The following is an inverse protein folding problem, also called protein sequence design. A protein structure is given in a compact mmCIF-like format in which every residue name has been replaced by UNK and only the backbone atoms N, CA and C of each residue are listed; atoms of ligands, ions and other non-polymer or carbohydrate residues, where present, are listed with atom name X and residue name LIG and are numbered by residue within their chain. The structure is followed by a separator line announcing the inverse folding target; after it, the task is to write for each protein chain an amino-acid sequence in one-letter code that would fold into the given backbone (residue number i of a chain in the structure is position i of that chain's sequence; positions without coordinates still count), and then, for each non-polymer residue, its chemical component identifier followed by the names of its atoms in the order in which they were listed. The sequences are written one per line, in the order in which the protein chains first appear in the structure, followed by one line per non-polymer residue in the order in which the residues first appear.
data_IF_622771208560
#
_entry.id   IF_622771208560
#
_cell.length_a   1.000
_cell.length_b   1.000
_cell.length_c   1.000
_cell.angle_alpha   90.00
_cell.angle_beta   90.00
_cell.angle_gamma   90.00
#
_symmetry.space_group_name_H-M   'P 1'
#
loop_
_entity.id
_entity.type
_entity.pdbx_description
1 polymer ?
#
# COMPACT_ATOMS: atom_id res chain seq x y z
N UNK A 1 -26.13 -8.57 -1.59
CA UNK A 1 -25.29 -8.21 -2.15
C UNK A 1 -25.45 -6.89 -0.89
N UNK A 2 -24.90 -6.65 0.24
CA UNK A 2 -24.78 -5.67 1.09
C UNK A 2 -24.29 -4.12 0.53
N UNK A 3 -25.04 -3.45 0.21
CA UNK A 3 -25.04 -2.24 -0.26
C UNK A 3 -23.52 -1.59 1.16
N UNK A 4 -21.93 -1.40 0.11
CA UNK A 4 -21.11 -0.72 0.43
C UNK A 4 -21.48 0.50 1.18
N UNK A 5 -21.07 0.68 2.24
CA UNK A 5 -21.61 2.15 2.62
C UNK A 5 -20.20 3.59 1.99
N UNK A 6 -19.37 2.69 1.77
CA UNK A 6 -18.18 3.94 0.91
C UNK A 6 -18.68 4.14 -0.27
N UNK A 7 -18.28 5.12 -0.62
CA UNK A 7 -18.04 5.91 -2.17
C UNK A 7 -16.97 5.55 -3.04
N UNK A 8 -16.75 4.08 -3.23
CA UNK A 8 -15.85 3.52 -3.78
C UNK A 8 -15.50 4.72 -5.12
N UNK A 9 -15.85 5.38 -6.35
CA UNK A 9 -15.32 6.36 -7.07
C UNK A 9 -15.03 7.23 -6.71
N UNK A 10 -15.37 7.73 -5.77
CA UNK A 10 -14.67 8.84 -5.09
C UNK A 10 -13.48 8.43 -4.73
N UNK A 11 -13.86 7.27 -3.92
CA UNK A 11 -12.01 6.74 -3.16
C UNK A 11 -11.19 6.62 -5.08
N UNK A 12 -11.43 6.10 -5.35
CA UNK A 12 -10.60 5.88 -6.48
C UNK A 12 -10.18 7.10 -7.18
N UNK A 13 -10.54 7.91 -7.28
CA UNK A 13 -10.41 9.69 -7.94
C UNK A 13 -9.47 9.89 -6.80
N UNK A 14 -9.62 9.95 -5.48
CA UNK A 14 -8.73 10.46 -4.75
C UNK A 14 -7.40 9.72 -4.55
N UNK A 15 -7.52 8.55 -4.57
CA UNK A 15 -5.58 7.44 -4.87
C UNK A 15 -5.19 7.94 -6.35
N UNK A 16 -5.92 7.79 -7.51
CA UNK A 16 -5.25 8.06 -8.49
C UNK A 16 -5.21 9.67 -8.31
N UNK A 17 -5.24 10.94 -7.74
CA UNK A 17 -4.41 12.18 -7.53
C UNK A 17 -3.33 11.98 -6.90
N UNK A 18 -3.25 11.10 -5.45
CA UNK A 18 -2.43 11.13 -4.29
C UNK A 18 -1.16 10.50 -4.17
N UNK A 19 -2.02 8.59 -4.82
CA UNK A 19 -1.44 7.46 -4.81
C UNK A 19 -0.04 7.26 -6.26
N UNK A 20 -0.76 7.63 -7.21
CA UNK A 20 -0.53 7.55 -8.35
C UNK A 20 0.12 8.65 -9.06
N UNK A 21 1.53 9.52 -8.49
CA UNK A 21 1.45 10.48 -8.68
C UNK A 21 2.64 9.80 -9.64
N UNK A 22 3.28 11.58 -10.39
CA UNK A 22 4.50 11.49 -11.53
C UNK A 22 5.19 12.66 -10.81
N UNK A 23 4.93 13.29 -9.88
CA UNK A 23 5.77 14.36 -9.04
C UNK A 23 5.78 14.20 -7.29
N UNK A 24 6.83 14.93 -6.82
CA UNK A 24 6.67 14.92 -5.27
C UNK A 24 5.88 15.76 -4.48
N UNK A 25 4.73 16.47 -5.34
CA UNK A 25 4.03 17.35 -4.77
C UNK A 25 2.83 16.29 -3.59
N UNK A 26 2.62 15.08 -4.09
CA UNK A 26 1.54 14.54 -3.74
C UNK A 26 2.66 13.11 -2.89
N UNK A 27 1.75 12.99 -2.04
CA UNK A 27 2.10 12.20 -0.39
C UNK A 27 2.62 10.48 -1.13
N UNK A 28 1.68 10.04 -2.34
CA UNK A 28 2.53 8.27 -3.02
C UNK A 28 1.69 7.62 -2.01
N UNK A 29 1.07 7.94 -1.15
CA UNK A 29 -0.49 7.15 -0.36
C UNK A 29 -1.26 7.80 0.15
N UNK A 30 -2.71 7.07 0.50
CA UNK A 30 -3.78 7.44 1.06
C UNK A 30 -4.17 6.70 2.28
N UNK A 31 -5.01 7.21 3.01
CA UNK A 31 -5.82 6.67 4.52
C UNK A 31 -7.24 6.81 4.24
N UNK A 32 -8.08 5.88 4.35
CA UNK A 32 -9.46 5.74 4.30
C UNK A 32 -9.84 4.81 5.45
N UNK A 33 -10.48 4.95 6.35
CA UNK A 33 -11.14 5.10 7.70
C UNK A 33 -12.86 4.52 7.06
N UNK A 34 -12.66 3.18 7.74
CA UNK A 34 -14.39 2.46 7.18
C UNK A 34 -14.82 2.67 8.27
N UNK A 35 -14.56 2.63 9.54
CA UNK A 35 -15.12 2.87 10.55
C UNK A 35 -15.41 2.13 11.83
N UNK A 36 -15.61 1.19 12.61
CA UNK A 36 -15.84 0.43 13.50
C UNK A 36 -16.88 -0.70 13.12
N UNK A 37 -18.05 -0.21 12.41
CA UNK A 37 -19.26 -1.01 12.22
C UNK A 37 -18.76 -1.70 11.36
N UNK A 38 -18.09 -1.98 10.63
CA UNK A 38 -17.37 -2.57 9.37
C UNK A 38 -16.92 -3.91 9.81
N UNK A 39 -16.55 -4.82 8.67
CA UNK A 39 -16.28 -5.94 9.17
C UNK A 39 -14.85 -7.01 8.30
N UNK A 40 -14.40 -7.79 8.68
CA UNK A 40 -13.44 -8.10 8.04
C UNK A 40 -13.74 -8.94 6.66
N UNK A 41 -14.90 -9.56 5.92
CA UNK A 41 -15.38 -9.31 4.49
C UNK A 41 -15.70 -8.32 3.76
N UNK A 42 -16.18 -6.79 4.37
CA UNK A 42 -16.91 -5.87 3.79
C UNK A 42 -14.79 -4.80 3.95
N UNK A 43 -14.39 -5.09 4.89
CA UNK A 43 -12.84 -4.91 4.42
C UNK A 43 -12.44 -4.82 3.20
N UNK A 44 -12.59 -6.41 2.44
CA UNK A 44 -11.86 -7.39 1.89
C UNK A 44 -12.46 -7.01 0.50
N UNK A 45 -13.86 -6.74 0.87
CA UNK A 45 -14.60 -6.22 -0.71
C UNK A 45 -14.70 -5.01 -1.19
N UNK A 46 -14.65 -4.12 0.02
CA UNK A 46 -14.05 -2.69 -0.12
C UNK A 46 -12.54 -2.72 -0.80
N UNK A 47 -11.62 -3.24 -0.87
CA UNK A 47 -10.53 -3.44 -1.29
C UNK A 47 -10.17 -4.11 -2.34
N UNK A 48 -11.11 -5.57 -3.43
CA UNK A 48 -11.46 -5.43 -4.20
C UNK A 48 -12.34 -5.11 -5.26
N UNK A 49 -12.95 -4.37 -4.54
CA UNK A 49 -13.89 -3.11 -5.05
C UNK A 49 -13.34 -1.80 -6.16
N UNK A 50 -12.14 -1.48 -5.11
CA UNK A 50 -11.33 -0.05 -5.55
C UNK A 50 -10.53 -0.61 -6.29
N UNK A 51 -9.54 -1.72 -6.14
CA UNK A 51 -8.91 -2.27 -7.46
C UNK A 51 -10.06 -2.40 -8.75
N UNK A 52 -10.66 -2.83 -8.53
CA UNK A 52 -11.41 -2.39 -9.83
C UNK A 52 -11.93 -1.18 -10.94
N UNK A 53 -12.11 -0.25 -9.82
CA UNK A 53 -12.32 1.18 -10.35
C UNK A 53 -10.48 1.60 -10.85
N UNK A 54 -9.58 1.43 -10.11
CA UNK A 54 -7.99 1.92 -9.83
C UNK A 54 -7.94 1.25 -11.53
N UNK A 55 -7.77 0.07 -11.76
CA UNK A 55 -7.54 -0.89 -12.95
C UNK A 55 -8.45 -0.04 -13.76
N UNK A 56 -9.51 0.35 -14.07
CA UNK A 56 -10.06 0.69 -14.89
C UNK A 56 -9.86 2.24 -15.43
N UNK A 57 -9.17 2.97 -14.34
CA UNK A 57 -8.35 3.89 -14.75
C UNK A 57 -7.10 4.26 -15.21
N UNK A 58 -6.53 3.12 -14.67
CA UNK A 58 -4.96 2.48 -15.30
C UNK A 58 -4.83 2.14 -16.29
N UNK A 59 -5.57 1.50 -17.01
CA UNK A 59 -6.27 0.98 -18.43
C UNK A 59 -6.37 2.49 -19.08
N UNK A 60 -7.17 3.40 -19.13
CA UNK A 60 -7.74 4.13 -19.59
C UNK A 60 -6.49 5.21 -19.80
N UNK A 61 -5.57 5.61 -18.88
CA UNK A 61 -5.05 6.18 -18.76
C UNK A 61 -3.50 6.12 -19.32
N UNK A 62 -2.98 4.97 -18.76
CA UNK A 62 -1.74 4.19 -19.16
C UNK A 62 -1.29 3.26 -20.05
N UNK A 63 -3.17 2.42 -20.65
CA UNK A 63 -3.19 1.61 -21.66
C UNK A 63 -2.66 -0.17 -20.02
N UNK A 64 -2.46 0.39 -19.27
CA UNK A 64 -1.78 -0.65 -18.44
C UNK A 64 -2.82 -1.02 -16.94
N UNK A 65 -3.38 -2.15 -17.32
CA UNK A 65 -4.24 -2.44 -16.10
C UNK A 65 -3.57 -2.81 -15.37
N UNK A 66 -4.59 -3.13 -14.09
CA UNK A 66 -4.07 -3.42 -12.60
C UNK A 66 -4.24 -5.14 -12.28
N UNK A 67 -3.03 -5.89 -12.27
CA UNK A 67 -2.96 -7.44 -12.28
C UNK A 67 -2.73 -7.80 -10.92
N UNK A 68 -3.16 -8.60 -10.04
CA UNK A 68 -2.44 -8.96 -8.52
C UNK A 68 -1.43 -9.46 -9.12
N UNK A 69 -0.95 -9.44 -7.60
CA UNK A 69 0.55 -10.21 -7.16
C UNK A 69 0.36 -11.31 -6.19
N UNK A 70 -0.49 -10.49 -5.22
CA UNK A 70 -1.02 -11.57 -4.20
C UNK A 70 -2.24 -11.18 -3.50
N UNK A 71 -2.66 -11.82 -2.85
CA UNK A 71 -4.21 -11.48 -2.08
C UNK A 71 -3.67 -12.25 -0.34
N UNK A 72 -3.01 -11.67 0.56
CA UNK A 72 -2.71 -12.41 1.62
C UNK A 72 -3.88 -11.87 2.83
N UNK A 73 -3.98 -12.30 3.98
CA UNK A 73 -4.35 -12.59 5.52
C UNK A 73 -3.56 -12.80 6.29
N UNK A 74 -2.65 -12.07 7.07
CA UNK A 74 -1.61 -12.33 7.95
C UNK A 74 -1.85 -11.70 9.28
N UNK A 75 -1.05 -12.31 10.27
CA UNK A 75 -0.69 -11.94 11.37
C UNK A 75 0.57 -11.44 11.20
N UNK A 76 0.57 -9.54 11.76
CA UNK A 76 1.52 -8.81 11.46
C UNK A 76 1.71 -8.15 12.89
N UNK A 77 3.15 -9.13 13.66
CA UNK A 77 3.23 -8.81 14.70
C UNK A 77 4.99 -8.13 15.13
N UNK A 78 5.78 -8.13 13.60
CA UNK A 78 6.96 -7.62 13.40
C UNK A 78 6.93 -6.20 12.96
N UNK A 79 8.98 -5.64 13.72
CA UNK A 79 8.72 -4.24 12.87
C UNK A 79 9.36 -4.89 11.88
N UNK A 80 9.12 -3.59 10.70
CA UNK A 80 9.75 -3.90 9.22
C UNK A 80 10.67 -2.75 9.01
N UNK A 81 11.72 -2.60 8.61
CA UNK A 81 12.44 -1.39 7.66
C UNK A 81 11.86 -0.61 6.85
N UNK A 82 12.82 0.33 6.67
CA UNK A 82 11.66 1.38 5.57
C UNK A 82 11.84 0.43 4.32
N UNK A 83 10.93 -0.23 3.19
CA UNK A 83 11.11 -0.63 2.25
C UNK A 83 10.04 -0.89 1.10
N UNK A 84 10.02 -1.38 0.55
CA UNK A 84 9.47 -1.29 -0.84
C UNK A 84 9.46 -2.90 -1.23
N UNK A 85 8.05 -3.07 -1.20
CA UNK A 85 7.37 -4.94 -1.20
C UNK A 85 7.81 -5.63 -2.70
N UNK A 86 8.13 -6.46 -2.82
CA UNK A 86 9.18 -7.59 -4.21
C UNK A 86 7.95 -7.75 -5.04
N UNK A 87 7.99 -6.84 -6.02
CA UNK A 87 6.42 -7.12 -6.98
C UNK A 87 7.22 -6.35 -8.36
N UNK A 88 6.07 -6.12 -9.10
CA UNK A 88 7.09 -5.36 -10.56
C UNK A 88 7.02 -4.52 -10.15
N UNK A 89 8.00 -3.41 -10.88
CA UNK A 89 8.63 -2.10 -11.37
C UNK A 89 7.70 -1.44 -10.82
N UNK A 90 6.18 -1.30 -11.12
CA UNK A 90 4.85 -0.64 -11.32
C UNK A 90 4.25 -1.41 -10.28
N UNK A 91 4.07 -1.21 -9.04
CA UNK A 91 3.37 -1.78 -8.29
C UNK A 91 2.53 -0.82 -6.82
N UNK A 92 1.90 -1.54 -6.50
CA UNK A 92 0.56 -0.39 -5.43
C UNK A 92 0.40 -1.63 -4.57
N UNK A 93 0.59 -1.10 -3.24
CA UNK A 93 0.50 -2.00 -1.71
C UNK A 93 -1.21 -1.12 -1.52
N UNK A 94 -2.02 -2.53 -1.25
CA UNK A 94 -3.05 -1.79 -0.78
C UNK A 94 -3.19 -2.88 0.82
N UNK A 95 -3.26 -2.06 2.13
CA UNK A 95 -3.20 -2.65 3.41
C UNK A 95 -4.34 -2.60 3.91
N UNK A 96 -5.27 -3.54 4.34
CA UNK A 96 -6.98 -3.40 5.12
C UNK A 96 -6.48 -3.95 6.53
N UNK A 97 -6.30 -3.10 7.72
CA UNK A 97 -6.07 -3.40 8.67
C UNK A 97 -7.67 -3.83 9.71
N UNK A 98 -7.53 -4.49 10.42
CA UNK A 98 -9.11 -5.30 11.20
C UNK A 98 -8.57 -4.26 12.48
N UNK A 99 -9.43 -4.27 13.29
CA UNK A 99 -9.07 -3.89 14.71
C UNK A 99 -8.36 -4.82 15.58
N UNK A 100 -7.95 -4.18 16.50
CA UNK A 100 -7.10 -5.22 17.13
C UNK A 100 -6.04 -4.28 18.23
N UNK A 101 -6.17 -4.73 19.56
CA UNK A 101 -5.14 -4.21 20.75
C UNK A 101 -3.99 -4.09 20.55
N UNK A 102 -3.58 -4.71 19.43
CA UNK A 102 -2.02 -4.10 19.19
C UNK A 102 -1.61 -3.11 18.85
N UNK A 103 -0.52 -2.24 19.72
CA UNK A 103 -0.87 -0.75 19.09
C UNK A 103 0.13 -0.90 17.91
N UNK A 104 -0.13 -0.10 16.94
CA UNK A 104 1.22 0.00 16.06
C UNK A 104 1.15 1.30 15.22
N UNK A 105 2.07 1.88 14.35
CA UNK A 105 2.69 2.86 13.78
C UNK A 105 2.88 2.36 12.51
N UNK A 106 2.31 3.02 11.59
CA UNK A 106 2.93 3.56 9.49
C UNK A 106 3.44 4.09 9.40
N UNK A 107 4.45 4.68 8.59
CA UNK A 107 5.45 5.54 8.25
C UNK A 107 5.71 5.52 6.76
N UNK A 108 5.41 6.10 5.83
CA UNK A 108 5.72 6.34 4.70
C UNK A 108 7.07 7.16 4.44
N UNK A 109 7.88 6.36 3.46
CA UNK A 109 9.15 7.35 2.96
C UNK A 109 9.16 8.14 1.62
N UNK A 110 9.19 8.98 1.31
CA UNK A 110 9.70 10.16 0.15
C UNK A 110 10.56 9.86 -0.48
N UNK A 111 11.40 8.70 -0.78
CA UNK A 111 12.62 8.63 -1.51
C UNK A 111 12.74 8.86 -2.14
N UNK A 112 12.11 9.43 -3.36
CA UNK A 112 12.18 10.45 -4.59
C UNK A 112 12.41 11.75 -4.11
N UNK A 113 11.62 12.51 -3.32
CA UNK A 113 11.70 13.58 -2.61
C UNK A 113 13.04 13.85 -2.21
N UNK A 114 13.37 12.49 -0.81
CA UNK A 114 14.43 12.56 -0.59
C UNK A 114 16.13 12.72 -1.71
N UNK A 115 16.08 12.40 -2.67
CA UNK A 115 16.89 12.04 -3.72
C UNK A 115 17.00 13.23 -4.57
N UNK A 116 15.84 14.13 -4.14
CA UNK A 116 15.78 15.09 -5.00
C UNK A 116 16.61 16.22 -4.07
N UNK A 117 15.89 16.66 -3.04
CA UNK A 117 15.87 17.58 -2.47
C UNK A 117 17.18 17.55 -0.71
N UNK A 118 17.51 16.55 -0.49
CA UNK A 118 18.55 16.24 0.01
C UNK A 118 19.91 16.83 -0.26
N UNK A 119 20.44 17.30 -0.01
CA UNK A 119 22.35 17.26 0.19
C UNK A 119 23.28 15.89 0.21
N UNK A 120 22.70 15.10 1.15
CA UNK A 120 22.99 13.82 1.80
C UNK A 120 22.78 13.41 0.64
N UNK A 121 21.80 12.95 -0.03
CA UNK A 121 21.42 11.96 -1.12
C UNK A 121 22.62 12.39 -2.08
N UNK A 122 23.02 10.86 -2.28
CA UNK A 122 24.37 10.57 -3.51
C UNK A 122 23.21 11.04 -4.81
N UNK A 123 24.14 11.69 -5.52
CA UNK A 123 23.64 11.68 -7.49
C UNK A 123 23.09 10.72 -7.86
N UNK A 124 23.93 9.39 -7.61
CA UNK A 124 23.39 8.48 -8.29
C UNK A 124 22.31 7.28 -7.38
N UNK A 125 21.64 7.84 -6.22
CA UNK A 125 20.67 7.67 -5.09
C UNK A 125 19.72 6.73 -5.86
N UNK A 126 18.87 7.21 -6.67
CA UNK A 126 17.80 6.75 -7.70
C UNK A 126 18.27 5.41 -8.61
N UNK A 127 19.73 5.65 -9.34
CA UNK A 127 19.68 4.54 -9.98
C UNK A 127 20.97 3.32 -9.01
N UNK A 128 21.32 3.53 -8.16
CA UNK A 128 21.67 2.91 -6.92
C UNK A 128 20.31 2.27 -5.98
N UNK A 129 19.35 2.59 -6.43
CA UNK A 129 18.32 2.39 -5.08
C UNK A 129 18.00 0.83 -4.74
N UNK A 130 18.11 0.66 -3.08
CA UNK A 130 17.96 -0.71 -2.70
C UNK A 130 16.67 -0.49 -2.28
N UNK A 131 15.48 -1.45 -2.11
CA UNK A 131 14.93 -1.62 -1.57
C UNK A 131 14.37 -1.72 -0.14
N UNK A 132 15.34 -1.56 0.16
CA UNK A 132 15.17 -1.93 1.87
C UNK A 132 15.88 -0.49 2.11
N UNK A 133 15.62 0.51 2.82
CA UNK A 133 16.31 1.78 3.33
C UNK A 133 17.58 1.32 4.48
N UNK A 134 18.59 0.82 4.57
CA UNK A 134 19.51 0.18 5.66
C UNK A 134 20.46 1.70 6.03
N UNK A 135 20.35 2.73 5.60
CA UNK A 135 21.07 3.98 5.83
C UNK A 135 20.77 4.85 7.00
N UNK A 136 21.51 5.70 7.76
CA UNK A 136 21.22 6.52 9.03
C UNK A 136 19.50 7.28 8.93
N UNK A 137 18.59 6.75 8.91
CA UNK A 137 17.30 7.25 9.45
C UNK A 137 16.95 8.72 9.17
N UNK A 138 18.32 9.48 10.04
CA UNK A 138 17.92 11.00 9.89
C UNK A 138 18.10 11.87 8.86
N UNK A 139 18.36 10.92 8.11
CA UNK A 139 18.56 12.09 7.05
C UNK A 139 17.22 12.21 6.32
N UNK A 140 16.33 11.13 6.26
CA UNK A 140 15.18 10.46 5.90
C UNK A 140 14.09 11.36 6.56
N UNK A 141 13.97 11.50 8.04
CA UNK A 141 13.18 12.29 8.57
C UNK A 141 12.44 13.33 8.38
N UNK A 142 13.09 14.80 6.92
CA UNK A 142 12.03 15.41 6.80
C UNK A 142 11.33 15.06 5.81
N UNK A 143 11.68 13.78 5.40
CA UNK A 143 10.60 12.85 4.11
C UNK A 143 9.61 11.56 4.74
N UNK A 144 9.68 11.67 6.25
CA UNK A 144 8.95 10.78 6.42
C UNK A 144 7.27 11.59 7.27
N UNK A 145 6.21 11.04 6.63
CA UNK A 145 5.01 11.37 6.91
C UNK A 145 4.25 10.08 8.17
N UNK A 146 3.84 10.29 9.24
CA UNK A 146 3.37 9.04 9.70
C UNK A 146 1.66 9.09 9.50
N UNK A 147 1.20 7.89 9.29
CA UNK A 147 -0.18 7.52 8.81
C UNK A 147 -1.25 8.21 10.13
N UNK A 148 -1.25 9.12 10.76
CA UNK A 148 -1.83 9.31 12.04
C UNK A 148 -3.27 9.23 12.20
N UNK A 149 -3.73 8.48 11.25
CA UNK A 149 -5.38 7.75 11.71
C UNK A 149 -5.65 6.48 11.70
N UNK A 150 -4.66 5.59 12.01
CA UNK A 150 -4.91 4.28 11.73
C UNK A 150 -5.28 3.87 13.21
N UNK A 151 -6.50 3.86 13.95
CA UNK A 151 -6.96 3.59 14.67
C UNK A 151 -6.91 2.14 15.14
N UNK A 152 -6.98 1.86 16.23
CA UNK A 152 -7.01 0.37 16.49
C UNK A 152 -8.49 -0.42 16.65
N UNK A 153 -9.59 0.35 16.65
CA UNK A 153 -10.60 -0.03 16.81
C UNK A 153 -11.39 0.16 15.36
N UNK A 154 -11.56 0.48 14.35
CA UNK A 154 -11.46 0.70 13.23
C UNK A 154 -10.52 -0.09 12.55
N UNK A 155 -11.87 -0.29 10.88
CA UNK A 155 -11.36 -0.94 10.05
C UNK A 155 -11.10 0.23 8.96
N UNK A 156 -9.56 -0.36 8.51
CA UNK A 156 -8.95 1.08 7.76
C UNK A 156 -8.16 0.17 6.76
N UNK A 157 -8.26 1.18 5.31
CA UNK A 157 -7.35 0.86 4.01
C UNK A 157 -6.05 2.14 4.19
N UNK A 158 -4.85 1.22 3.93
CA UNK A 158 -4.03 2.12 3.22
C UNK A 158 -3.20 1.38 2.17
N UNK A 159 -3.45 2.76 1.05
CA UNK A 159 -2.93 2.03 -0.67
C UNK A 159 -1.71 3.24 -0.71
N UNK A 160 -0.59 2.63 -1.13
CA UNK A 160 0.69 3.45 -0.97
C UNK A 160 1.34 2.77 -2.45
N UNK A 161 1.80 3.78 -3.18
CA UNK A 161 2.40 3.35 -4.50
C UNK A 161 3.99 2.73 -3.86
N UNK A 162 3.97 1.61 -4.59
CA UNK A 162 4.74 0.28 -3.85
C UNK A 162 5.85 0.17 -5.58
N UNK A 163 5.93 1.42 -6.19
CA UNK A 163 6.63 1.18 -7.70
C UNK A 163 8.23 1.60 -7.51
N UNK A 164 9.09 0.73 -7.80
CA UNK A 164 10.66 1.04 -7.93
C UNK A 164 11.28 2.41 -8.93
N UNK A 165 12.41 3.01 -8.35
CA UNK A 165 12.27 3.96 -9.47
C UNK A 165 13.50 3.03 -10.83
N UNK A 166 12.72 3.42 -12.01
CA UNK A 166 13.49 2.90 -13.16
C UNK A 166 12.92 3.52 -14.34
N UNK A 167 14.03 3.61 -15.37
CA UNK A 167 13.27 4.80 -16.49
C UNK A 167 12.47 4.45 -17.12
N UNK A 168 11.23 5.02 -17.87
CA UNK A 168 10.25 5.05 -17.76
C UNK A 168 9.43 4.82 -17.47
N UNK A 169 9.42 4.75 -16.12
CA UNK A 169 8.29 4.22 -14.94
C UNK A 169 7.32 5.43 -14.86
N UNK A 170 6.09 5.07 -15.07
CA UNK A 170 4.31 6.35 -15.18
C UNK A 170 4.45 6.78 -13.71
N UNK A 171 4.91 6.12 -12.75
CA UNK A 171 4.52 6.71 -11.45
C UNK A 171 5.81 6.52 -10.11
N UNK A 172 5.76 7.59 -9.06
CA UNK A 172 6.92 7.52 -7.86
C UNK A 172 6.25 6.80 -6.91
N UNK A 173 6.95 5.88 -6.48
CA UNK A 173 6.59 5.03 -5.25
C UNK A 173 6.94 5.75 -3.89
N UNK A 174 7.23 5.08 -2.92
CA UNK A 174 7.66 5.69 -2.17
C UNK A 174 8.15 4.04 -0.54
N UNK A 175 8.82 4.14 0.40
CA UNK A 175 8.64 3.41 1.43
C UNK A 175 7.93 3.20 2.21
N UNK A 176 7.76 1.68 3.06
CA UNK A 176 6.94 2.19 4.39
C UNK A 176 7.45 1.09 4.91
N UNK A 177 7.16 1.26 6.17
CA UNK A 177 7.64 0.71 7.62
C UNK A 177 6.22 0.99 8.64
N UNK A 178 6.36 -0.46 8.87
CA UNK A 178 5.72 -1.03 10.45
C UNK A 178 6.42 -1.10 11.46
N UNK A 179 5.79 -0.10 12.76
CA UNK A 179 6.18 -0.26 14.08
C UNK A 179 5.44 -0.96 14.97
N UNK A 180 5.51 -2.40 15.79
CA UNK A 180 4.71 -2.46 16.91
C UNK A 180 5.37 -1.53 18.21
N UNK A 181 4.54 -0.49 18.97
CA UNK A 181 4.77 -0.28 20.20
C UNK A 181 4.55 -1.27 20.95
N UNK A 182 4.06 -2.21 21.13
CA UNK A 182 3.94 -3.70 21.88
C UNK A 182 3.64 -5.32 20.89
N UNK A 183 4.25 -6.08 21.64
CA UNK A 183 4.20 -7.06 21.15
C UNK A 183 3.09 -7.95 22.07
N UNK A 184 2.16 -8.59 21.77
CA UNK A 184 1.46 -9.25 22.11
C UNK A 184 0.66 -10.96 21.62
N UNK A 185 1.94 -11.72 21.79
CA UNK A 185 1.57 -13.05 20.82
C UNK A 185 0.27 -14.07 21.23
N UNK A 186 -0.34 -13.48 22.58
CA UNK A 186 -1.46 -14.01 22.72
C UNK A 186 -2.75 -13.45 21.99
N UNK A 187 -3.07 -12.56 20.76
CA UNK A 187 -3.50 -11.70 20.35
C UNK A 187 -3.11 -11.84 18.91
N UNK A 188 -4.04 -11.07 18.05
CA UNK A 188 -3.87 -11.10 16.98
C UNK A 188 -3.71 -9.96 16.16
N UNK A 189 -3.11 -9.52 14.95
CA UNK A 189 -3.09 -8.04 14.42
C UNK A 189 -3.30 -8.35 13.14
N UNK A 190 -4.45 -8.74 12.70
CA UNK A 190 -4.56 -9.03 11.27
C UNK A 190 -4.68 -8.09 9.94
N UNK A 191 -3.89 -8.35 9.04
CA UNK A 191 -3.60 -7.67 8.13
C UNK A 191 -3.90 -8.03 7.10
N UNK A 192 -4.52 -7.41 5.98
CA UNK A 192 -5.44 -8.06 4.91
C UNK A 192 -3.82 -7.31 3.72
N UNK A 193 -3.68 -7.83 2.79
CA UNK A 193 -2.31 -7.12 2.32
C UNK A 193 -2.71 -7.52 0.38
N UNK A 194 -2.87 -7.01 -0.24
CA UNK A 194 -2.70 -6.50 -1.79
C UNK A 194 -2.40 -6.07 -2.63
N UNK A 195 -1.13 -6.74 -3.39
CA UNK A 195 -0.26 -5.95 -4.32
C UNK A 195 -0.65 -6.16 -5.29
N UNK A 196 -0.99 -5.15 -6.15
CA UNK A 196 -1.27 -4.94 -7.49
C UNK A 196 -0.30 -4.67 -8.36
N UNK A 197 0.19 -5.29 -9.62
CA UNK A 197 1.15 -4.88 -10.67
C UNK A 197 0.37 -4.26 -11.63
N UNK A 198 0.99 -2.66 -12.61
CA UNK A 198 0.75 -2.22 -13.59
C UNK A 198 1.53 -2.49 -14.90
N UNK A 199 0.98 -3.63 -15.48
CA UNK A 199 1.30 -4.42 -16.85
C UNK A 199 0.85 -3.92 -17.87
N UNK A 200 0.94 -4.07 -18.56
CA UNK A 200 0.98 -3.96 -20.31
C UNK A 200 -0.38 -4.91 -20.42
N UNK A 201 -1.31 -4.12 -21.44
CA UNK A 201 -2.69 -4.94 -21.30
C UNK A 201 -2.93 -6.76 -21.76
N UNK A 202 -1.44 -6.81 -22.55
CA UNK A 202 -0.90 -8.23 -23.13
C UNK A 202 -0.12 -9.33 -22.16
N UNK A 203 0.50 -8.61 -20.90
CA UNK A 203 1.00 -9.71 -19.97
C UNK A 203 -0.11 -9.47 -18.44
N UNK A 204 -0.47 -10.61 -18.96
CA UNK A 204 -1.65 -11.71 -18.10
C UNK A 204 -0.94 -12.06 -16.60
N UNK A 205 -1.15 -11.77 -15.54
CA UNK A 205 -0.89 -12.43 -14.81
C UNK A 205 -1.05 -13.20 -14.62
N UNK A 206 0.31 -14.75 -14.59
CA UNK A 206 0.03 -15.92 -14.88
C UNK A 206 -0.80 -16.52 -13.55
N UNK A 207 -1.87 -16.83 -13.16
CA UNK A 207 -2.57 -17.15 -12.02
C UNK A 207 -3.03 -16.04 -11.23
N UNK A 208 -4.20 -15.27 -11.59
CA UNK A 208 -5.00 -14.46 -10.96
C UNK A 208 -5.59 -14.49 -9.58
N UNK A 209 -5.23 -14.35 -8.29
CA UNK A 209 -5.42 -15.14 -7.04
C UNK A 209 -7.53 -15.19 -6.99
N UNK A 210 -8.24 -16.25 -6.48
CA UNK A 210 -9.39 -15.84 -5.99
C UNK A 210 -10.06 -14.75 -5.10
N UNK A 211 -10.78 -13.95 -5.70
CA UNK A 211 -11.13 -12.77 -4.82
C UNK A 211 -12.28 -13.46 -3.78
N UNK A 212 -12.65 -14.54 -4.58
CA UNK A 212 -13.98 -14.56 -3.77
C UNK A 212 -13.45 -15.43 -1.79
N UNK A 213 -12.20 -16.27 -2.21
CA UNK A 213 -11.54 -16.90 -1.17
C UNK A 213 -11.21 -15.82 -0.34
N UNK A 214 -10.53 -14.60 -1.00
CA UNK A 214 -9.72 -13.48 -0.16
C UNK A 214 -10.89 -12.97 0.55
N UNK A 215 -12.01 -12.61 -0.03
CA UNK A 215 -13.03 -11.86 0.74
C UNK A 215 -13.88 -12.64 2.00
N UNK A 216 -14.17 -13.90 1.68
CA UNK A 216 -14.87 -15.01 2.70
C UNK A 216 -13.51 -15.58 3.36
N UNK A 217 -12.43 -15.82 3.49
CA UNK A 217 -11.42 -17.06 4.40
C UNK A 217 -11.34 -16.17 5.37
N UNK A 218 -11.70 -17.21 6.64
CA UNK A 218 -11.20 -16.93 7.70
C UNK A 218 -10.01 -17.04 8.68
N UNK A 219 -8.95 -17.44 7.31
CA UNK A 219 -7.35 -18.22 7.67
C UNK A 219 -6.68 -17.22 7.68
N UNK A 220 -5.96 -16.81 8.75
CA UNK A 220 -4.66 -16.59 8.79
C UNK A 220 -3.28 -16.89 8.46
N UNK A 221 -2.37 -16.07 7.68
CA UNK A 221 -1.56 -16.47 7.66
C UNK A 221 0.09 -16.20 8.52
N UNK A 222 0.73 -17.60 9.51
CA UNK A 222 1.84 -16.45 10.46
C UNK A 222 2.97 -16.56 10.06
#
# INVERSE_FOLDING_TARGET
MEKLSVNIKKIAKDAIRDVFRTDTSKPGFIHIDLGEDSSSSELRATMVALKKELSSYTKATYNRPLSYHWLVRFDQQVNTPFHVDNAADQSFLMLGYEPTAIQSELYIGDYHKYAKESEDAPKSYLKEFTPVFENNLEHLKPYITKVETLSNNSYSIVLINNSVPKQNNETLGAFHKATMRSQDLSKERVVNSMIMNMLPEHEIALNEPDEQHFITTSEISK
#
